data_IF_006904589885
#
_entry.id   IF_006904589885
#
_cell.length_a   1.000
_cell.length_b   1.000
_cell.length_c   1.000
_cell.angle_alpha   90.00
_cell.angle_beta   90.00
_cell.angle_gamma   90.00
#
_symmetry.space_group_name_H-M   'P 1'
#
loop_
_entity.id
_entity.type
_entity.pdbx_description
1 polymer ?
#
# COMPACT_ATOMS: atom_id res chain seq x y z
N UNK A 1 -7.74 0.94 5.13
CA UNK A 1 -7.04 0.32 5.80
C UNK A 1 -5.73 0.99 4.20
N UNK A 2 -5.20 1.80 4.60
CA UNK A 2 -3.87 2.49 3.90
C UNK A 2 -2.59 1.94 4.00
N UNK A 3 -2.02 1.86 2.67
CA UNK A 3 -0.26 1.10 2.40
C UNK A 3 0.47 2.10 3.40
N UNK A 4 0.30 3.52 3.55
CA UNK A 4 0.72 3.99 4.54
C UNK A 4 0.69 4.06 5.93
N UNK A 5 0.07 3.43 6.66
CA UNK A 5 -0.48 2.82 7.56
C UNK A 5 1.07 1.92 8.33
N UNK A 6 1.17 1.13 8.11
CA UNK A 6 2.50 0.20 8.04
C UNK A 6 3.31 1.46 8.19
N UNK A 7 3.92 2.09 6.98
CA UNK A 7 4.99 2.86 7.68
C UNK A 7 5.09 3.43 8.52
N UNK A 8 3.87 3.80 8.73
CA UNK A 8 4.13 5.39 10.05
C UNK A 8 3.97 4.20 11.61
N UNK A 9 3.02 2.81 11.37
CA UNK A 9 3.60 2.15 12.55
C UNK A 9 4.87 1.81 12.55
N UNK A 10 5.70 1.24 11.76
CA UNK A 10 7.42 1.12 11.72
C UNK A 10 8.03 2.35 11.97
N UNK A 11 7.55 3.63 11.87
CA UNK A 11 8.28 4.44 12.71
C UNK A 11 8.43 4.77 13.94
N UNK A 12 7.14 4.61 14.57
CA UNK A 12 6.73 4.49 15.86
C UNK A 12 7.48 3.43 16.35
N UNK A 13 7.58 2.47 16.11
CA UNK A 13 8.39 0.61 16.50
C UNK A 13 9.65 0.96 16.23
N UNK A 14 10.39 2.05 15.86
CA UNK A 14 11.56 2.54 15.68
C UNK A 14 11.89 3.57 16.52
N UNK A 15 11.01 4.00 16.70
CA UNK A 15 11.00 5.69 17.80
C UNK A 15 11.35 6.64 17.12
N UNK A 16 11.41 6.62 15.56
CA UNK A 16 12.44 7.90 14.86
C UNK A 16 10.89 9.10 14.72
N UNK A 17 11.52 10.34 14.55
CA UNK A 17 11.33 11.49 14.12
C UNK A 17 10.77 11.32 12.75
N UNK A 18 9.14 12.00 12.16
CA UNK A 18 9.19 12.08 11.02
C UNK A 18 8.23 13.13 10.67
N UNK A 19 7.80 13.93 9.59
CA UNK A 19 6.91 14.90 9.61
C UNK A 19 6.15 14.47 8.29
N UNK A 20 4.59 14.08 8.94
CA UNK A 20 3.57 13.71 7.57
C UNK A 20 3.13 14.54 6.81
N UNK A 21 3.40 14.85 5.40
CA UNK A 21 3.07 15.46 4.39
C UNK A 21 1.88 14.45 3.44
N UNK A 22 0.28 15.41 4.03
CA UNK A 22 -0.61 14.95 3.28
C UNK A 22 -0.32 15.43 2.16
N UNK A 23 -0.73 14.15 0.98
CA UNK A 23 -1.54 14.71 -0.37
C UNK A 23 -2.76 14.20 -0.19
N UNK A 24 -3.90 15.24 -0.70
CA UNK A 24 -5.10 15.22 -0.49
C UNK A 24 -5.46 14.80 -2.36
N UNK A 25 -6.17 13.66 -2.57
CA UNK A 25 -6.79 13.44 -3.69
C UNK A 25 -7.57 14.53 -4.31
N UNK A 26 -7.37 14.48 -5.55
CA UNK A 26 -8.67 15.40 -6.54
C UNK A 26 -10.13 14.80 -6.04
N UNK A 27 -10.72 15.73 -5.49
CA UNK A 27 -11.91 15.16 -5.41
C UNK A 27 -12.84 15.11 -6.31
N UNK A 28 -12.58 15.42 -7.65
CA UNK A 28 -13.30 14.66 -8.92
C UNK A 28 -13.48 13.63 -9.27
N UNK A 29 -11.87 13.10 -9.54
CA UNK A 29 -11.23 12.09 -10.09
C UNK A 29 -10.50 11.04 -9.14
N UNK A 30 -10.79 11.43 -7.94
CA UNK A 30 -9.72 10.34 -6.57
C UNK A 30 -8.57 10.29 -7.16
N UNK A 31 -7.90 10.88 -8.08
CA UNK A 31 -6.13 10.91 -8.18
C UNK A 31 -5.26 11.24 -7.63
N UNK A 32 -3.93 11.11 -7.34
CA UNK A 32 -3.16 11.82 -6.82
C UNK A 32 -3.11 12.86 -7.47
N UNK A 33 -2.63 14.24 -6.66
CA UNK A 33 -2.34 15.39 -7.06
C UNK A 33 -0.78 15.27 -8.04
N UNK A 34 -0.87 16.84 -8.76
CA UNK A 34 0.53 16.66 -9.67
C UNK A 34 1.94 16.73 -8.52
N UNK A 35 1.64 17.06 -7.43
CA UNK A 35 2.81 17.69 -6.23
C UNK A 35 3.32 16.33 -5.47
N UNK A 36 2.46 14.94 -5.74
CA UNK A 36 2.99 13.81 -5.19
C UNK A 36 4.09 13.06 -6.55
N UNK A 37 3.20 13.63 -7.43
CA UNK A 37 4.48 12.66 -8.97
C UNK A 37 5.59 13.68 -8.80
N UNK A 38 5.39 14.82 -8.48
CA UNK A 38 6.74 15.65 -7.97
C UNK A 38 7.95 15.36 -7.17
N UNK A 39 7.25 14.43 -6.32
CA UNK A 39 8.34 13.57 -5.28
C UNK A 39 8.87 12.33 -5.65
N UNK A 40 7.73 11.68 -6.06
CA UNK A 40 8.13 10.36 -7.07
C UNK A 40 7.36 9.89 -8.33
N UNK A 41 8.38 9.71 -9.56
CA UNK A 41 7.50 9.07 -10.58
C UNK A 41 5.87 8.41 -10.44
N UNK A 42 5.82 7.64 -10.14
CA UNK A 42 4.95 6.69 -9.56
C UNK A 42 3.77 7.33 -9.35
N UNK A 43 3.62 8.38 -8.50
CA UNK A 43 2.75 9.38 -7.97
C UNK A 43 1.74 8.85 -6.97
N UNK A 44 2.37 7.60 -6.26
CA UNK A 44 1.50 6.78 -5.18
C UNK A 44 1.98 7.06 -4.01
N UNK A 45 1.04 7.15 -2.60
CA UNK A 45 1.54 6.49 -1.42
C UNK A 45 1.52 5.36 -1.19
N UNK A 46 2.70 4.75 0.16
CA UNK A 46 3.61 5.75 0.89
C UNK A 46 4.93 6.12 -0.05
N UNK A 47 5.15 7.15 0.11
CA UNK A 47 6.55 7.39 0.01
C UNK A 47 7.47 8.24 1.15
N UNK A 48 8.75 7.46 1.34
CA UNK A 48 9.11 8.32 2.21
C UNK A 48 10.94 9.20 1.58
N UNK A 49 10.99 9.98 2.40
CA UNK A 49 12.40 11.45 2.25
C UNK A 49 13.16 10.93 3.15
N UNK A 50 14.23 10.34 3.21
CA UNK A 50 15.43 10.54 4.68
C UNK A 50 16.64 10.90 3.70
N UNK A 51 16.71 11.75 4.31
CA UNK A 51 17.95 12.66 3.39
C UNK A 51 18.22 13.03 1.60
N UNK A 52 19.06 12.19 1.50
CA UNK A 52 19.79 12.29 -0.21
C UNK A 52 18.36 11.64 -0.78
N UNK A 53 17.98 10.22 0.07
CA UNK A 53 16.99 9.32 -0.61
C UNK A 53 15.56 9.41 -0.84
N UNK A 54 15.07 8.95 -1.93
CA UNK A 54 13.82 8.72 -1.85
C UNK A 54 12.98 7.44 -2.03
N UNK A 55 12.21 6.90 -1.32
CA UNK A 55 11.77 5.52 -1.46
C UNK A 55 10.50 5.23 -1.41
N UNK A 56 9.92 4.61 -2.74
CA UNK A 56 8.69 3.93 -3.13
C UNK A 56 8.35 2.24 -2.99
N UNK A 57 7.27 2.35 -3.10
CA UNK A 57 6.82 0.58 -2.75
C UNK A 57 7.27 0.71 -1.31
N UNK A 58 6.10 0.07 -0.79
CA UNK A 58 5.67 -0.37 1.30
C UNK A 58 6.64 -1.21 1.28
N UNK A 59 7.11 -2.18 1.17
CA UNK A 59 8.04 -3.25 1.10
C UNK A 59 9.22 -3.03 1.18
N UNK A 60 9.64 -2.29 0.37
CA UNK A 60 10.86 -1.49 0.59
C UNK A 60 11.45 -0.34 1.08
N UNK A 61 10.42 0.25 1.27
CA UNK A 61 10.31 1.11 2.57
C UNK A 61 10.65 0.37 3.46
N UNK A 62 9.61 -0.32 4.19
CA UNK A 62 9.64 -1.40 5.48
C UNK A 62 11.27 -1.77 5.50
N UNK A 63 11.48 -2.62 4.55
CA UNK A 63 13.35 -2.95 4.40
C UNK A 63 14.57 -2.07 4.50
N UNK A 64 14.33 -1.05 3.90
CA UNK A 64 14.95 0.43 3.87
C UNK A 64 15.27 0.94 5.55
N UNK A 65 13.69 1.14 6.06
CA UNK A 65 14.18 1.82 7.09
C UNK A 65 14.87 0.31 8.50
N UNK A 66 14.29 -0.62 8.33
CA UNK A 66 14.85 -1.62 9.59
C UNK A 66 16.10 -2.01 9.14
N UNK A 67 16.57 -1.98 7.85
CA UNK A 67 18.12 -2.43 7.74
C UNK A 67 18.66 -0.65 8.32
N UNK A 68 18.44 0.95 7.59
CA UNK A 68 19.40 1.55 7.98
C UNK A 68 18.95 2.00 9.98
N UNK A 69 18.04 2.16 10.24
CA UNK A 69 17.32 2.61 11.77
C UNK A 69 17.12 1.30 12.77
N UNK A 70 16.88 0.05 11.87
CA UNK A 70 16.71 -1.21 13.47
C UNK A 70 17.45 -1.81 14.21
N UNK A 71 18.67 -1.20 13.59
CA UNK A 71 20.23 -1.73 15.04
C UNK A 71 19.54 -3.18 14.99
N UNK A 72 19.60 -3.98 13.58
CA UNK A 72 19.27 -5.00 14.16
C UNK A 72 17.96 -5.86 14.59
N UNK A 73 16.97 -5.17 15.41
CA UNK A 73 15.85 -4.94 15.37
C UNK A 73 14.55 -5.45 14.36
N UNK A 74 13.56 -5.87 14.59
CA UNK A 74 12.52 -5.90 13.98
C UNK A 74 12.31 -7.05 11.91
N UNK A 75 13.60 -6.96 12.08
CA UNK A 75 13.70 -8.28 10.94
C UNK A 75 15.23 -9.32 11.46
N UNK A 76 14.59 -10.60 11.14
CA UNK A 76 15.27 -11.73 11.58
C UNK A 76 17.14 -11.94 11.00
N UNK A 77 17.78 -12.69 11.40
CA UNK A 77 19.30 -12.49 11.01
C UNK A 77 19.36 -13.41 9.96
N UNK A 78 20.14 -12.81 8.68
CA UNK A 78 20.26 -13.12 7.20
C UNK A 78 20.63 -14.99 7.47
N UNK A 79 20.23 -15.56 6.37
CA UNK A 79 20.58 -17.13 5.70
C UNK A 79 19.79 -17.93 7.28
N UNK A 80 19.21 -16.89 7.86
CA UNK A 80 18.12 -17.72 8.72
C UNK A 80 16.30 -18.45 8.14
N UNK A 81 15.84 -19.05 8.57
CA UNK A 81 14.47 -19.97 8.21
C UNK A 81 13.51 -18.88 8.38
N UNK A 82 13.90 -18.16 9.63
CA UNK A 82 12.90 -17.14 9.82
C UNK A 82 13.01 -15.68 9.16
N UNK A 83 14.22 -15.41 8.54
CA UNK A 83 14.71 -14.52 7.57
C UNK A 83 13.39 -14.90 6.09
N UNK A 84 13.53 -16.23 5.56
CA UNK A 84 12.69 -16.57 5.06
C UNK A 84 11.63 -15.96 4.72
N UNK A 85 10.62 -16.69 6.12
CA UNK A 85 9.47 -16.30 6.56
C UNK A 85 8.89 -14.71 6.50
N UNK A 86 9.54 -14.38 6.97
CA UNK A 86 9.38 -12.81 7.44
C UNK A 86 9.24 -11.82 5.76
N UNK A 87 10.54 -12.42 4.90
CA UNK A 87 10.47 -12.07 3.64
C UNK A 87 8.77 -12.07 2.64
N UNK A 88 8.62 -13.40 2.88
CA UNK A 88 7.51 -14.25 2.44
C UNK A 88 6.74 -13.82 2.80
N UNK A 89 6.17 -13.29 4.08
CA UNK A 89 4.92 -12.66 4.21
C UNK A 89 4.79 -11.04 3.97
N UNK A 90 5.91 -9.87 3.96
CA UNK A 90 6.68 -8.90 3.39
C UNK A 90 5.71 -9.09 1.81
N UNK A 91 6.40 -9.70 1.44
CA UNK A 91 6.23 -9.94 -0.25
C UNK A 91 4.60 -10.30 -0.51
N UNK A 92 4.26 -11.06 0.59
CA UNK A 92 3.21 -11.47 0.27
C UNK A 92 1.55 -10.52 0.32
N UNK A 93 1.56 -9.81 1.17
CA UNK A 93 0.77 -8.53 1.44
C UNK A 93 0.56 -7.69 0.08
N UNK A 94 1.26 -7.50 -0.47
CA UNK A 94 1.37 -6.98 -2.12
C UNK A 94 1.11 -7.97 -2.86
N UNK A 95 1.78 -8.98 -3.45
CA UNK A 95 1.94 -9.66 -4.34
C UNK A 95 0.56 -10.77 -4.29
N UNK A 96 -0.16 -11.42 -3.34
CA UNK A 96 -0.98 -12.16 -2.94
C UNK A 96 -1.99 -11.69 -2.70
N UNK A 97 -1.69 -11.28 -1.69
CA UNK A 97 -3.41 -10.60 -0.89
C UNK A 97 -3.86 -9.11 -1.16
N UNK A 98 -3.22 -8.90 -1.93
CA UNK A 98 -3.90 -7.46 -2.77
C UNK A 98 -4.23 -7.49 -3.72
N UNK A 99 -4.44 -8.91 -4.69
CA UNK A 99 -5.07 -9.00 -5.94
C UNK A 99 -6.73 -8.83 -5.67
N UNK A 100 -7.01 -9.96 -4.92
CA UNK A 100 -8.11 -10.37 -4.80
C UNK A 100 -8.95 -9.25 -3.86
N UNK A 101 -7.86 -8.49 -2.92
CA UNK A 101 -9.03 -7.19 -2.08
C UNK A 101 -9.28 -6.07 -3.40
N UNK A 102 -8.21 -5.89 -4.33
CA UNK A 102 -8.89 -5.02 -5.25
C UNK A 102 -9.32 -5.45 -6.18
N UNK A 103 -9.88 -6.86 -6.74
CA UNK A 103 -10.94 -7.16 -7.32
C UNK A 103 -12.39 -7.40 -6.35
N UNK A 104 -12.36 -7.51 -5.62
CA UNK A 104 -13.45 -7.29 -4.72
C UNK A 104 -14.00 -6.03 -4.33
N UNK A 105 -13.03 -4.84 -4.64
CA UNK A 105 -13.58 -3.47 -4.16
C UNK A 105 -14.03 -3.11 -5.89
N UNK A 106 -13.08 -3.53 -7.22
CA UNK A 106 -13.80 -3.16 -8.09
C UNK A 106 -15.13 -3.71 -8.34
N UNK A 107 -15.13 -4.98 -8.14
CA UNK A 107 -16.70 -5.78 -8.16
C UNK A 107 -17.72 -5.38 -7.31
N UNK A 108 -17.28 -4.45 -5.91
CA UNK A 108 -18.50 -3.44 -4.89
C UNK A 108 -18.88 -2.66 -5.36
N UNK A 109 -17.76 -1.84 -6.17
CA UNK A 109 -17.80 -0.07 -7.09
C UNK A 109 -18.86 -0.83 -8.48
N UNK A 110 -19.04 -1.44 -8.94
CA UNK A 110 -19.53 -2.40 -10.33
C UNK A 110 -21.29 -2.19 -9.67
N UNK A 111 -21.32 -3.10 -8.47
CA UNK A 111 -22.82 -2.94 -7.70
C UNK A 111 -22.93 -1.89 -7.54
N UNK A 112 -22.51 -1.12 -7.21
CA UNK A 112 -23.08 0.45 -6.38
C UNK A 112 -22.85 1.41 -7.44
N UNK A 113 -22.96 1.27 -8.40
CA UNK A 113 -22.22 2.23 -10.13
C UNK A 113 -23.67 3.20 -9.82
N UNK A 114 -23.76 4.10 -11.13
CA UNK A 114 -25.24 4.54 -11.09
C UNK A 114 -24.98 3.61 -12.36
N UNK A 115 -26.29 3.10 -12.63
CA UNK A 115 -26.50 1.86 -13.89
C UNK A 115 -27.97 2.12 -13.77
N UNK A 116 -28.66 2.22 -15.09
CA UNK A 116 -29.86 1.29 -15.78
C UNK A 116 -30.98 0.26 -14.87
N UNK A 117 -31.39 0.20 -14.55
CA UNK A 117 -32.47 -0.38 -13.82
C UNK A 117 -32.48 -2.00 -14.28
N UNK A 118 -32.35 -1.82 -15.39
CA UNK A 118 -32.25 -3.12 -16.18
C UNK A 118 -30.71 -3.83 -16.18
N UNK A 119 -30.00 -2.84 -16.07
CA UNK A 119 -28.70 -3.45 -15.97
C UNK A 119 -28.45 -3.93 -14.89
N UNK A 120 -28.51 -3.81 -14.01
CA UNK A 120 -28.53 -3.99 -12.24
C UNK A 120 -28.95 -5.40 -12.28
N UNK A 121 -29.58 -6.30 -12.58
CA UNK A 121 -29.66 -7.61 -12.10
C UNK A 121 -28.63 -8.37 -13.01
N UNK A 122 -27.96 -8.09 -13.83
CA UNK A 122 -26.96 -8.18 -14.75
C UNK A 122 -25.52 -8.49 -13.94
N UNK A 123 -25.01 -7.07 -13.82
CA UNK A 123 -23.89 -6.85 -12.95
C UNK A 123 -24.03 -7.69 -11.71
N UNK A 124 -25.33 -7.73 -10.64
CA UNK A 124 -24.90 -8.64 -9.46
C UNK A 124 -25.37 -9.94 -9.97
N UNK A 125 -25.32 -10.60 -10.32
CA UNK A 125 -25.34 -11.61 -10.65
C UNK A 125 -23.40 -12.03 -11.46
N UNK A 126 -23.01 -11.32 -11.89
CA UNK A 126 -21.60 -11.59 -12.77
C UNK A 126 -20.68 -11.20 -10.95
N UNK A 127 -21.44 -10.05 -10.12
CA UNK A 127 -20.55 -9.95 -9.03
C UNK A 127 -20.16 -10.81 -8.08
N UNK A 128 -21.74 -11.51 -7.93
CA UNK A 128 -21.82 -12.49 -7.25
C UNK A 128 -21.14 -13.90 -7.37
N UNK A 129 -20.59 -14.50 -8.54
CA UNK A 129 -20.06 -15.58 -9.29
C UNK A 129 -18.55 -15.43 -8.88
N UNK A 130 -17.87 -14.39 -8.74
CA UNK A 130 -16.28 -14.07 -8.32
C UNK A 130 -16.37 -13.77 -6.84
N UNK A 131 -17.18 -13.58 -5.80
CA UNK A 131 -16.64 -13.89 -4.54
C UNK A 131 -17.34 -14.86 -3.77
#
# INVERSE_FOLDING_TARGET
NSRSQRVLWLLEELGLDYEVKRYQRDPKTMLAPASLRAIHPLGKSPVITDGANTVAESGAIIEYLVERHGNGRLIPAAGTPERLRWTYWLHFAEGSAMTPLLMKLVFDKVESGPMPFFARPIARAIANKVR
#
